data_IF_566995307655
#
_entry.id   IF_566995307655
#
_cell.length_a   1.000
_cell.length_b   1.000
_cell.length_c   1.000
_cell.angle_alpha   90.00
_cell.angle_beta   90.00
_cell.angle_gamma   90.00
#
_symmetry.space_group_name_H-M   'P 1'
#
loop_
_entity.id
_entity.type
_entity.pdbx_description
1 polymer ?
#
# COMPACT_ATOMS: atom_id res chain seq x y z
N UNK A 1 10.29 3.63 -12.25
CA UNK A 1 9.32 3.18 -13.18
C UNK A 1 8.10 2.21 -12.17
N UNK A 2 7.25 2.85 -12.43
CA UNK A 2 6.03 2.34 -12.13
C UNK A 2 5.94 0.99 -12.27
N UNK A 3 5.27 0.36 -11.19
CA UNK A 3 4.37 -1.25 -11.06
C UNK A 3 4.10 -1.54 -12.13
N UNK A 4 3.02 -0.51 -12.95
CA UNK A 4 2.14 -0.76 -14.06
C UNK A 4 2.93 -1.10 -15.27
N UNK A 5 3.84 0.22 -15.22
CA UNK A 5 4.75 -0.35 -16.44
C UNK A 5 5.86 -1.19 -16.64
N UNK A 6 6.26 -1.36 -15.28
CA UNK A 6 6.89 -3.39 -15.15
C UNK A 6 6.22 -3.89 -15.46
N UNK A 7 4.90 -4.01 -14.78
CA UNK A 7 4.00 -4.93 -15.33
C UNK A 7 4.17 -5.60 -16.53
N UNK A 8 3.66 -4.63 -17.30
CA UNK A 8 3.56 -4.54 -18.97
C UNK A 8 4.96 -4.78 -19.33
N UNK A 9 5.52 -4.11 -19.08
CA UNK A 9 7.33 -4.82 -19.78
C UNK A 9 7.47 -6.57 -19.48
N UNK A 10 7.34 -7.08 -18.40
CA UNK A 10 7.15 -8.23 -18.23
C UNK A 10 6.43 -9.13 -18.92
N UNK A 11 5.15 -8.50 -19.11
CA UNK A 11 4.00 -9.56 -19.96
C UNK A 11 4.80 -9.35 -21.69
N UNK A 12 4.69 -8.52 -21.92
CA UNK A 12 5.44 -8.56 -23.20
C UNK A 12 7.02 -9.12 -23.02
N UNK A 13 7.42 -9.40 -22.15
CA UNK A 13 9.30 -10.36 -22.27
C UNK A 13 8.11 -11.37 -22.31
N UNK A 14 7.30 -12.01 -21.78
CA UNK A 14 6.54 -13.24 -21.68
C UNK A 14 6.06 -13.52 -22.72
N UNK A 15 5.44 -12.39 -23.56
CA UNK A 15 5.08 -12.43 -24.97
C UNK A 15 6.47 -13.03 -26.18
N UNK A 16 7.39 -12.46 -25.56
CA UNK A 16 8.50 -12.57 -26.80
C UNK A 16 8.68 -13.95 -26.67
N UNK A 17 9.31 -14.65 -25.20
CA UNK A 17 9.60 -16.19 -25.13
C UNK A 17 8.58 -16.79 -25.76
N UNK A 18 7.52 -16.53 -25.98
CA UNK A 18 6.52 -17.65 -26.34
C UNK A 18 6.26 -17.58 -28.07
N UNK A 19 6.89 -16.14 -28.44
CA UNK A 19 7.19 -16.77 -29.86
C UNK A 19 8.63 -16.87 -30.75
N UNK A 20 9.55 -16.75 -29.55
CA UNK A 20 10.71 -17.54 -29.30
C UNK A 20 10.71 -18.92 -29.67
N UNK A 21 9.68 -19.79 -28.99
CA UNK A 21 9.73 -20.76 -28.70
C UNK A 21 8.70 -21.91 -29.76
N UNK A 22 7.72 -20.95 -30.01
CA UNK A 22 7.18 -21.35 -31.62
C UNK A 22 8.06 -20.90 -33.00
N UNK A 23 9.14 -20.71 -32.48
CA UNK A 23 10.01 -20.14 -33.87
C UNK A 23 11.35 -21.16 -33.81
N UNK A 24 11.34 -21.98 -32.84
CA UNK A 24 12.34 -23.00 -32.81
C UNK A 24 11.88 -24.07 -33.11
N UNK A 25 10.68 -24.41 -32.78
CA UNK A 25 10.40 -25.70 -33.24
C UNK A 25 10.31 -26.43 -34.17
N UNK A 26 10.51 -25.89 -35.57
CA UNK A 26 10.42 -25.55 -36.90
C UNK A 26 12.06 -26.20 -37.28
N UNK A 27 13.08 -25.99 -36.13
CA UNK A 27 14.34 -26.09 -37.01
C UNK A 27 15.28 -26.95 -36.20
N UNK A 28 14.70 -27.79 -35.86
CA UNK A 28 15.39 -28.32 -34.55
C UNK A 28 15.14 -30.10 -34.92
N UNK A 29 16.29 -30.94 -34.73
CA UNK A 29 16.54 -32.61 -34.50
C UNK A 29 15.44 -33.05 -33.21
N UNK A 30 14.70 -33.98 -33.88
CA UNK A 30 14.11 -34.11 -32.81
C UNK A 30 15.13 -35.23 -31.86
N UNK A 31 14.32 -34.42 -30.44
CA UNK A 31 14.93 -35.51 -29.49
C UNK A 31 16.31 -34.49 -28.77
N UNK A 32 16.81 -33.61 -29.06
CA UNK A 32 18.04 -32.72 -29.00
C UNK A 32 17.55 -31.37 -27.98
N UNK A 33 17.80 -31.14 -26.83
CA UNK A 33 17.82 -30.02 -26.17
C UNK A 33 18.66 -29.07 -25.94
N UNK A 34 18.66 -28.01 -26.60
CA UNK A 34 20.09 -26.91 -27.01
C UNK A 34 20.06 -25.96 -26.10
N UNK A 35 20.88 -25.73 -25.56
CA UNK A 35 21.04 -24.48 -24.73
C UNK A 35 20.03 -23.70 -24.81
N UNK A 36 19.71 -23.35 -26.01
CA UNK A 36 18.78 -21.97 -26.44
C UNK A 36 17.26 -22.55 -25.53
N UNK A 37 17.23 -23.50 -25.62
CA UNK A 37 16.01 -24.08 -25.17
C UNK A 37 15.84 -23.87 -23.68
N UNK A 38 17.37 -24.60 -23.18
CA UNK A 38 17.37 -24.59 -21.64
C UNK A 38 17.08 -22.93 -20.98
N UNK A 39 18.02 -21.83 -21.84
CA UNK A 39 18.16 -20.46 -21.86
C UNK A 39 16.58 -19.85 -21.60
N UNK A 40 15.65 -20.27 -22.03
CA UNK A 40 14.31 -20.13 -22.53
C UNK A 40 13.73 -20.12 -21.47
N UNK A 41 13.63 -21.67 -21.01
CA UNK A 41 13.30 -22.09 -19.72
C UNK A 41 13.35 -21.23 -18.53
N UNK A 42 14.42 -20.77 -18.13
CA UNK A 42 15.53 -20.46 -17.23
C UNK A 42 15.06 -18.93 -16.98
N UNK A 43 14.62 -18.07 -18.33
CA UNK A 43 14.36 -16.82 -18.39
C UNK A 43 12.88 -16.85 -18.43
N UNK A 44 11.94 -18.08 -18.76
CA UNK A 44 10.56 -17.79 -18.39
C UNK A 44 10.25 -18.12 -16.60
N UNK A 45 11.42 -19.06 -15.97
CA UNK A 45 10.66 -19.15 -14.58
C UNK A 45 11.28 -17.56 -14.24
N UNK A 46 12.18 -17.34 -14.58
CA UNK A 46 12.41 -15.84 -13.56
C UNK A 46 11.51 -14.40 -14.21
N UNK A 47 11.03 -14.57 -15.29
CA UNK A 47 10.19 -13.70 -15.55
C UNK A 47 9.26 -13.88 -15.05
N UNK A 48 8.12 -14.69 -14.71
CA UNK A 48 7.38 -15.03 -14.00
C UNK A 48 7.58 -15.01 -12.61
N UNK A 49 8.70 -14.91 -12.00
CA UNK A 49 8.99 -14.72 -10.48
C UNK A 49 8.79 -12.95 -10.11
N UNK A 50 9.47 -12.63 -11.24
CA UNK A 50 9.22 -11.06 -11.20
C UNK A 50 7.83 -10.59 -10.98
N UNK A 51 6.92 -11.61 -12.66
CA UNK A 51 5.65 -10.67 -12.34
C UNK A 51 4.67 -11.56 -10.72
N UNK A 52 5.01 -12.44 -10.08
CA UNK A 52 4.71 -12.67 -8.79
C UNK A 52 5.46 -11.70 -7.49
N UNK A 53 6.44 -11.17 -7.87
CA UNK A 53 7.35 -10.14 -6.72
C UNK A 53 6.02 -8.58 -6.84
N UNK A 54 6.36 -8.36 -8.57
CA UNK A 54 5.86 -7.05 -8.64
C UNK A 54 4.20 -7.32 -8.24
N UNK A 55 3.15 -8.02 -7.91
CA UNK A 55 1.90 -8.25 -7.39
C UNK A 55 2.15 -8.18 -6.22
N UNK A 56 2.74 -8.86 -5.40
CA UNK A 56 2.89 -8.86 -3.95
C UNK A 56 3.72 -7.58 -3.91
N UNK A 57 4.32 -6.86 -4.22
CA UNK A 57 4.38 -5.49 -3.94
C UNK A 57 3.53 -4.66 -4.12
N UNK A 58 2.85 -4.76 -4.85
CA UNK A 58 1.16 -3.73 -5.25
C UNK A 58 0.26 -4.34 -4.21
N UNK A 59 -0.03 -5.29 -3.82
CA UNK A 59 -0.83 -5.83 -2.53
C UNK A 59 0.07 -5.36 -1.31
N UNK A 60 0.81 -5.64 -0.86
CA UNK A 60 1.64 -5.22 0.43
C UNK A 60 1.71 -3.23 0.89
N UNK A 61 1.42 -2.62 -0.26
CA UNK A 61 1.57 -1.39 -0.95
C UNK A 61 -0.04 -1.42 -0.31
N UNK A 62 -0.88 -2.08 -1.22
CA UNK A 62 -2.57 -1.74 -0.90
C UNK A 62 -3.21 -1.64 0.72
N UNK A 63 -2.33 -2.77 1.49
CA UNK A 63 -2.82 -3.38 2.82
C UNK A 63 -2.49 -2.12 4.01
N UNK A 64 -0.95 -2.01 3.53
CA UNK A 64 -0.21 -0.62 4.17
C UNK A 64 -1.53 0.67 4.01
N UNK A 65 -1.74 1.14 2.75
CA UNK A 65 -2.57 1.97 2.43
C UNK A 65 -3.96 1.97 3.71
N UNK A 66 -4.49 0.79 3.33
CA UNK A 66 -6.31 0.70 3.90
C UNK A 66 -5.70 0.50 5.69
N UNK A 67 -4.60 0.13 6.07
CA UNK A 67 -4.19 -0.04 7.81
C UNK A 67 -3.85 1.64 8.48
N UNK A 68 -3.25 2.34 7.36
CA UNK A 68 -3.06 3.97 7.37
C UNK A 68 -4.15 4.54 7.63
N UNK A 69 -4.89 4.65 6.58
CA UNK A 69 -6.13 5.36 6.57
C UNK A 69 -7.75 4.63 7.43
N UNK A 70 -7.67 3.52 7.75
CA UNK A 70 -8.66 3.28 8.15
C UNK A 70 -8.37 3.22 9.94
N UNK A 71 -7.04 3.26 10.25
CA UNK A 71 -6.25 3.63 11.43
C UNK A 71 -6.55 5.16 12.25
N UNK A 72 -7.30 6.18 11.20
CA UNK A 72 -8.12 7.38 11.91
C UNK A 72 -9.44 7.25 12.29
N UNK A 73 -9.97 6.10 11.54
CA UNK A 73 -11.48 5.77 11.86
C UNK A 73 -11.66 5.02 13.11
N UNK A 74 -10.73 3.90 13.53
CA UNK A 74 -10.86 3.20 13.75
C UNK A 74 -10.66 3.89 15.56
N UNK A 75 -9.63 4.94 15.21
CA UNK A 75 -9.35 5.83 16.94
C UNK A 75 -10.66 6.46 17.27
N UNK A 76 -11.24 7.03 15.75
CA UNK A 76 -12.49 8.07 16.21
C UNK A 76 -13.64 7.47 16.81
N UNK A 77 -14.30 6.21 16.39
CA UNK A 77 -14.94 5.02 16.44
C UNK A 77 -14.59 4.46 18.09
N UNK A 78 -13.20 4.41 18.34
CA UNK A 78 -12.87 4.33 19.57
C UNK A 78 -12.82 5.09 20.73
N UNK A 79 -12.60 6.02 20.72
CA UNK A 79 -12.76 7.60 21.40
C UNK A 79 -14.35 7.58 21.96
N UNK A 80 -15.56 7.65 20.50
CA UNK A 80 -16.78 7.41 20.79
C UNK A 80 -17.68 6.47 21.76
N UNK A 81 -16.85 5.48 21.57
CA UNK A 81 -17.14 3.75 22.46
C UNK A 81 -16.76 4.82 23.78
N UNK A 82 -15.77 4.81 24.06
CA UNK A 82 -15.52 4.88 25.61
C UNK A 82 -15.91 6.42 26.08
N UNK A 83 -16.47 7.46 25.39
CA UNK A 83 -17.36 8.64 25.96
C UNK A 83 -18.95 7.52 26.45
N UNK A 84 -19.33 6.80 25.06
CA UNK A 84 -20.50 6.03 25.54
C UNK A 84 -20.57 5.23 26.47
N UNK A 85 -19.49 4.60 27.09
CA UNK A 85 -19.42 3.67 28.06
C UNK A 85 -19.13 4.61 29.62
N UNK A 86 -18.49 5.49 29.48
CA UNK A 86 -18.23 6.70 30.16
C UNK A 86 -19.92 7.11 30.56
N UNK A 87 -20.69 8.12 29.69
CA UNK A 87 -21.86 8.16 30.31
C UNK A 87 -22.60 7.16 30.48
N UNK A 88 -23.00 6.17 30.07
CA UNK A 88 -23.72 4.98 31.21
C UNK A 88 -23.12 4.85 32.12
N UNK A 89 -22.46 4.47 32.54
CA UNK A 89 -21.73 4.17 33.86
C UNK A 89 -22.28 6.03 34.71
N UNK A 90 -22.39 6.96 34.45
CA UNK A 90 -22.58 8.25 34.93
C UNK A 90 -24.06 8.06 35.25
N UNK A 91 -25.19 7.55 34.39
CA UNK A 91 -26.26 7.31 34.28
C UNK A 91 -26.50 6.51 35.43
N UNK A 92 -26.11 5.41 35.31
CA UNK A 92 -26.44 4.34 36.00
C UNK A 92 -26.15 4.90 37.73
N UNK A 93 -24.47 5.37 37.90
CA UNK A 93 -24.82 5.97 38.87
C UNK A 93 -25.78 6.93 39.53
N UNK A 94 -26.33 7.76 38.84
CA UNK A 94 -26.95 8.82 39.13
C UNK A 94 -28.17 8.43 39.52
N UNK A 95 -28.79 7.18 38.78
CA UNK A 95 -29.97 6.75 39.19
C UNK A 95 -29.73 5.71 40.44
N UNK A 96 -28.80 5.20 40.54
CA UNK A 96 -28.75 4.47 41.86
C UNK A 96 -28.49 5.78 43.11
N UNK A 97 -28.17 6.83 43.18
CA UNK A 97 -28.28 7.99 44.47
C UNK A 97 -28.56 9.15 43.87
N UNK A 98 -29.59 9.84 44.07
CA UNK A 98 -30.13 10.50 43.50
C UNK A 98 -29.41 11.92 43.80
N UNK A 99 -28.52 11.71 45.34
CA UNK A 99 -28.03 12.74 45.68
C UNK A 99 -26.30 12.93 45.44
N UNK A 100 -26.37 12.21 44.13
CA UNK A 100 -24.96 12.09 44.14
C UNK A 100 -24.88 13.81 42.94
N UNK A 101 -24.25 15.21 44.07
CA UNK A 101 -24.43 16.23 43.20
C UNK A 101 -22.49 16.77 42.06
N UNK A 102 -23.18 16.78 41.58
CA UNK A 102 -21.79 17.19 40.78
C UNK A 102 -21.01 17.96 40.97
N UNK A 103 -19.55 17.89 41.51
CA UNK A 103 -18.15 18.37 41.47
C UNK A 103 -17.47 18.20 40.17
N UNK A 104 -16.60 19.28 40.15
CA UNK A 104 -15.61 19.17 38.74
C UNK A 104 -15.04 17.90 39.14
N UNK A 105 -14.88 16.94 39.03
CA UNK A 105 -13.90 15.66 39.12
C UNK A 105 -12.42 16.10 38.37
N UNK A 106 -11.80 16.09 39.21
CA UNK A 106 -10.05 16.38 39.15
C UNK A 106 -10.09 14.95 39.09
N UNK A 107 -9.94 14.16 38.02
CA UNK A 107 -9.51 12.95 38.22
C UNK A 107 -7.70 12.81 38.74
N UNK A 108 -7.56 12.61 39.89
CA UNK A 108 -6.05 12.21 40.12
C UNK A 108 -6.24 10.38 39.67
N UNK A 109 -5.09 10.69 38.85
CA UNK A 109 -4.66 9.07 38.34
C UNK A 109 -4.78 8.25 39.42
N UNK A 110 -5.36 6.82 38.44
CA UNK A 110 -4.61 5.75 38.81
C UNK A 110 -4.40 4.79 37.78
N UNK A 111 -3.22 4.45 37.63
CA UNK A 111 -2.62 3.53 36.70
C UNK A 111 -3.43 2.42 36.70
N UNK A 112 -3.79 2.00 35.62
CA UNK A 112 -4.70 1.51 35.05
C UNK A 112 -3.51 0.58 33.75
N UNK A 113 -2.61 -0.41 34.21
CA UNK A 113 -1.68 -1.47 33.77
C UNK A 113 -3.04 -1.55 32.39
N UNK A 114 -3.47 -1.44 31.61
CA UNK A 114 -4.04 -2.24 30.24
C UNK A 114 -2.29 -2.74 29.61
N UNK A 115 -2.56 -3.90 29.79
CA UNK A 115 -1.65 -4.60 28.81
C UNK A 115 -2.34 -4.34 27.43
N UNK A 116 -2.07 -2.92 26.88
CA UNK A 116 -2.08 -2.93 25.07
C UNK A 116 -0.63 -3.44 25.37
N UNK A 117 -1.01 -4.34 23.96
CA UNK A 117 0.30 -5.11 23.06
C UNK A 117 0.24 -3.85 23.06
N UNK A 118 1.50 -3.43 22.97
CA UNK A 118 1.92 -2.05 21.16
C UNK A 118 2.61 -2.82 20.42
N UNK A 119 1.15 -3.07 19.67
CA UNK A 119 1.72 -3.55 17.99
C UNK A 119 2.75 -2.47 17.70
N UNK A 120 4.17 -2.42 18.03
CA UNK A 120 4.79 -1.87 17.74
C UNK A 120 4.80 -0.82 16.48
N UNK A 121 4.75 0.89 16.99
CA UNK A 121 4.52 1.98 15.93
C UNK A 121 5.80 1.31 15.74
N UNK A 122 6.76 0.99 15.57
CA UNK A 122 7.95 0.14 14.87
C UNK A 122 7.53 -0.64 13.72
N UNK A 123 7.06 -1.68 13.61
CA UNK A 123 6.60 -2.55 12.55
C UNK A 123 5.67 -1.52 11.65
N UNK A 124 4.92 -0.60 12.04
CA UNK A 124 4.27 0.47 10.94
C UNK A 124 5.30 1.26 10.03
N UNK A 125 6.22 1.53 11.06
CA UNK A 125 7.17 2.34 10.54
C UNK A 125 8.67 1.52 9.86
N UNK A 126 8.79 0.17 10.04
CA UNK A 126 9.85 -1.20 8.92
C UNK A 126 8.55 -0.94 7.90
N UNK A 127 7.07 -1.37 7.78
CA UNK A 127 6.37 -1.32 6.72
C UNK A 127 6.51 -0.19 5.64
N UNK A 128 6.63 1.20 6.66
CA UNK A 128 6.83 2.70 5.38
C UNK A 128 8.63 2.47 4.88
N UNK A 129 9.50 1.80 5.68
CA UNK A 129 11.10 2.17 5.54
C UNK A 129 11.31 1.53 4.28
N UNK A 130 10.87 0.29 4.06
CA UNK A 130 10.63 -0.89 2.84
C UNK A 130 9.43 -0.56 1.97
N UNK A 131 9.07 0.45 2.05
CA UNK A 131 8.30 1.06 0.91
C UNK A 131 8.23 2.66 -0.12
N UNK A 132 8.79 2.83 0.94
CA UNK A 132 9.04 4.38 0.75
C UNK A 132 10.07 4.87 -0.28
N UNK A 133 11.65 4.34 0.05
CA UNK A 133 12.68 4.31 -0.40
C UNK A 133 12.81 4.62 -2.03
N UNK A 134 11.48 4.20 -2.96
CA UNK A 134 11.61 4.45 -3.96
C UNK A 134 10.51 4.86 -4.82
N UNK A 135 9.78 6.02 -4.26
CA UNK A 135 8.62 7.26 -4.44
C UNK A 135 9.41 7.98 -4.68
N UNK A 136 9.77 8.50 -5.11
CA UNK A 136 10.50 9.80 -5.93
C UNK A 136 9.74 11.23 -6.02
N UNK A 137 8.30 10.70 -6.54
CA UNK A 137 7.25 11.06 -7.38
C UNK A 137 6.17 11.47 -6.29
N UNK A 138 6.27 11.28 -5.23
CA UNK A 138 5.49 12.23 -4.37
C UNK A 138 6.05 13.06 -3.36
N UNK A 139 7.32 13.38 -3.52
CA UNK A 139 8.13 14.86 -2.87
C UNK A 139 7.30 16.20 -4.47
N UNK A 140 8.17 15.52 -5.33
CA UNK A 140 7.62 16.48 -6.68
C UNK A 140 6.37 17.07 -6.19
N UNK A 141 4.99 16.20 -6.34
CA UNK A 141 3.61 16.67 -6.12
C UNK A 141 3.39 17.26 -4.69
N UNK A 142 4.10 17.34 -3.46
CA UNK A 142 3.85 17.64 -2.87
C UNK A 142 4.48 19.29 -2.73
N UNK A 143 5.57 19.18 -3.74
CA UNK A 143 6.44 20.84 -3.98
C UNK A 143 5.28 21.42 -4.78
N UNK A 144 4.93 21.12 -5.73
CA UNK A 144 4.11 21.10 -6.65
C UNK A 144 2.80 21.72 -6.09
N UNK A 145 1.95 21.30 -4.92
CA UNK A 145 0.72 21.58 -4.24
C UNK A 145 1.17 22.70 -3.28
N UNK A 146 2.50 22.77 -2.68
CA UNK A 146 2.94 23.42 -1.90
C UNK A 146 3.53 25.21 -2.42
N UNK A 147 3.85 25.21 -4.05
CA UNK A 147 3.53 26.26 -4.99
C UNK A 147 2.79 26.93 -4.98
N UNK A 148 1.56 26.71 -5.09
CA UNK A 148 0.60 27.73 -5.26
C UNK A 148 0.25 27.65 -6.86
N UNK A 149 0.81 27.22 -7.50
CA UNK A 149 1.20 27.10 -9.44
C UNK A 149 0.20 26.44 -10.02
N UNK A 150 -1.14 26.66 -9.49
CA UNK A 150 -2.52 25.81 -10.63
C UNK A 150 -2.45 26.85 -11.92
N UNK A 151 -1.49 26.47 -12.97
CA UNK A 151 -1.92 27.22 -14.01
C UNK A 151 -0.90 26.50 -15.22
N UNK A 152 -2.21 25.75 -16.38
CA UNK A 152 -1.84 25.19 -17.42
C UNK A 152 -1.01 24.58 -17.80
N UNK A 153 -1.21 23.03 -17.72
CA UNK A 153 -0.41 22.18 -18.69
C UNK A 153 -1.93 21.32 -19.45
N UNK A 154 -3.28 21.84 -19.60
CA UNK A 154 -3.84 21.40 -20.81
C UNK A 154 -4.14 22.67 -21.72
N UNK A 155 -3.18 22.09 -22.90
CA UNK A 155 -3.29 22.25 -24.01
C UNK A 155 -2.13 22.14 -25.08
N UNK A 156 -0.80 21.72 -24.73
CA UNK A 156 0.22 21.56 -25.54
C UNK A 156 0.84 20.20 -26.12
N UNK A 157 -0.05 19.02 -26.36
CA UNK A 157 0.34 18.24 -27.35
C UNK A 157 -0.85 17.90 -28.42
N UNK A 158 -1.41 19.04 -28.69
CA UNK A 158 -2.25 18.95 -29.92
C UNK A 158 -1.61 19.74 -31.14
N UNK A 159 -1.20 19.69 -32.23
CA UNK A 159 -0.49 20.22 -33.08
C UNK A 159 1.11 20.66 -32.80
N UNK A 160 1.89 19.61 -33.73
CA UNK A 160 2.76 19.75 -34.28
C UNK A 160 3.24 18.60 -34.79
N UNK A 161 2.14 18.39 -36.09
CA UNK A 161 2.29 17.29 -37.07
C UNK A 161 1.50 18.01 -38.20
N UNK A 162 2.33 17.79 -38.80
CA UNK A 162 2.13 18.99 -40.50
C UNK A 162 3.13 20.03 -40.73
N UNK A 163 4.05 20.17 -41.07
CA UNK A 163 4.98 20.31 -42.51
C UNK A 163 6.27 20.25 -42.23
#
# INVERSE_FOLDING_TARGET
MDSESLMLALLLQQQDLNLCERSSKGKQRAGELTDSDLAIEICRHEVQSMVTQVSDRVLAKSIARAVDTDARVIREAQLAEDQAARDRKFAISLSSNPNARAGPVASKGKKQEEFVHEVEDDLIDILKSMNLANDQSLEQAKYFIRLGSFTQAASNTTMHRLH
#
